data_IF_814788290533
#
_entry.id   IF_814788290533
#
_cell.length_a   1.000
_cell.length_b   1.000
_cell.length_c   1.000
_cell.angle_alpha   90.00
_cell.angle_beta   90.00
_cell.angle_gamma   90.00
#
_symmetry.space_group_name_H-M   'P 1'
#
loop_
_entity.id
_entity.type
_entity.pdbx_description
1 polymer ?
#
# COMPACT_ATOMS: atom_id res chain seq x y z
N UNK A 1 -10.50 -5.71 -6.43
CA UNK A 1 -9.81 -6.16 -5.38
C UNK A 1 -8.58 -6.92 -5.23
N UNK A 2 -8.52 -8.33 -6.20
CA UNK A 2 -7.39 -9.18 -6.20
C UNK A 2 -6.64 -8.55 -7.39
N UNK A 3 -7.26 -8.43 -8.35
CA UNK A 3 -6.47 -7.40 -9.21
C UNK A 3 -5.92 -6.00 -9.06
N UNK A 4 -6.55 -5.18 -7.81
CA UNK A 4 -5.96 -4.09 -7.43
C UNK A 4 -4.88 -4.33 -6.48
N UNK A 5 -4.90 -5.41 -6.20
CA UNK A 5 -3.85 -5.72 -5.10
C UNK A 5 -2.37 -6.37 -6.04
N UNK A 6 -2.64 -6.94 -6.98
CA UNK A 6 -1.82 -7.60 -8.38
C UNK A 6 -0.93 -6.45 -9.25
N UNK A 7 -1.87 -5.67 -9.49
CA UNK A 7 -1.63 -4.79 -10.31
C UNK A 7 -0.81 -3.13 -9.41
N UNK A 8 -0.95 -3.06 -8.81
CA UNK A 8 -0.01 -1.93 -7.80
C UNK A 8 1.17 -2.40 -7.37
N UNK A 9 2.30 -1.58 -7.38
CA UNK A 9 3.24 -1.87 -6.11
C UNK A 9 3.28 -1.16 -4.86
N UNK A 10 3.40 -1.84 -3.34
CA UNK A 10 2.61 -1.68 -2.54
C UNK A 10 3.94 -1.04 -1.59
N UNK A 11 4.06 0.52 -1.00
CA UNK A 11 5.29 0.79 0.15
C UNK A 11 4.42 0.04 1.48
N UNK A 12 5.35 -0.58 2.31
CA UNK A 12 4.98 -1.15 3.21
C UNK A 12 5.88 -0.22 4.33
N UNK A 13 5.53 0.12 5.51
CA UNK A 13 5.77 0.38 6.79
C UNK A 13 4.69 -0.09 8.04
N UNK A 14 5.48 -0.07 9.00
CA UNK A 14 5.15 -0.38 10.86
C UNK A 14 4.57 0.75 11.21
N UNK A 15 3.64 0.60 11.72
CA UNK A 15 2.51 1.87 12.69
C UNK A 15 3.56 2.28 14.06
N UNK A 16 3.08 3.27 14.71
CA UNK A 16 3.41 3.26 16.22
C UNK A 16 3.50 2.53 16.82
N UNK A 17 2.51 1.24 17.21
CA UNK A 17 2.07 0.45 17.98
C UNK A 17 3.05 -0.60 17.74
N UNK A 18 3.67 -0.67 16.50
CA UNK A 18 4.53 -1.95 16.18
C UNK A 18 5.82 -2.03 17.34
N UNK A 19 6.17 -2.92 17.49
CA UNK A 19 7.53 -3.28 18.46
C UNK A 19 8.67 -2.29 18.11
N UNK A 20 9.38 -1.68 19.13
CA UNK A 20 10.32 -1.25 18.08
C UNK A 20 11.45 -1.62 17.48
N UNK A 21 11.79 -2.60 17.87
CA UNK A 21 12.99 -3.67 16.71
C UNK A 21 12.15 -3.10 15.38
N UNK A 22 11.22 -3.42 15.27
CA UNK A 22 10.53 -3.81 13.67
C UNK A 22 10.82 -2.23 13.51
N UNK A 23 10.56 -0.96 14.19
CA UNK A 23 10.44 -0.05 13.72
C UNK A 23 11.72 0.85 13.30
N UNK A 24 12.98 -0.10 14.12
CA UNK A 24 14.23 0.45 14.02
C UNK A 24 14.64 -0.26 12.82
N UNK A 25 14.00 -1.33 12.36
CA UNK A 25 14.27 -1.77 10.50
C UNK A 25 13.40 -1.22 9.45
N UNK A 26 13.01 -0.16 9.61
CA UNK A 26 11.78 0.57 9.01
C UNK A 26 12.02 1.74 8.23
N UNK A 27 12.78 1.64 7.37
CA UNK A 27 12.93 3.17 6.57
C UNK A 27 12.34 4.28 7.10
N UNK A 28 10.88 4.15 7.45
CA UNK A 28 9.94 5.07 7.51
C UNK A 28 10.66 5.55 8.91
N UNK A 29 10.63 5.20 10.07
CA UNK A 29 10.51 5.35 11.16
C UNK A 29 12.29 6.21 11.44
N UNK A 30 13.41 5.46 10.72
CA UNK A 30 14.69 5.90 10.35
C UNK A 30 14.59 7.33 9.77
N UNK A 31 13.84 8.03 9.16
CA UNK A 31 13.74 8.98 7.62
C UNK A 31 15.02 8.28 6.94
N UNK A 32 15.22 7.04 6.26
CA UNK A 32 16.50 6.75 5.74
C UNK A 32 16.17 5.96 4.47
N UNK A 33 15.74 6.85 3.45
CA UNK A 33 15.36 6.48 2.09
C UNK A 33 13.82 5.86 2.07
N UNK A 34 13.86 5.13 0.88
CA UNK A 34 12.30 5.06 0.39
C UNK A 34 12.17 3.73 0.94
N UNK A 35 10.72 3.81 1.42
CA UNK A 35 10.08 3.29 1.70
C UNK A 35 9.99 1.24 1.51
N UNK A 36 10.00 0.30 2.06
CA UNK A 36 9.80 -0.96 1.70
C UNK A 36 8.72 -1.74 0.50
N UNK A 37 9.28 -2.01 -0.54
CA UNK A 37 8.66 -1.89 -1.52
C UNK A 37 7.64 -4.21 -1.52
N UNK A 38 6.53 -4.20 -1.69
CA UNK A 38 5.75 -5.34 -1.93
C UNK A 38 5.13 -5.45 -2.80
N UNK A 39 4.68 -6.74 -3.64
CA UNK A 39 4.38 -6.71 -4.62
C UNK A 39 3.37 -8.50 -4.31
N UNK A 40 2.46 -8.41 -4.87
CA UNK A 40 1.18 -9.64 -4.73
C UNK A 40 0.98 -9.79 -5.86
N UNK A 41 0.87 -11.27 -6.06
CA UNK A 41 0.76 -12.11 -7.38
C UNK A 41 -0.26 -12.50 -7.37
N UNK A 42 -1.07 -12.92 -8.75
CA UNK A 42 -1.96 -13.96 -8.93
C UNK A 42 -2.33 -15.02 -8.75
N UNK A 43 -1.25 -15.62 -7.95
CA UNK A 43 -1.01 -16.93 -7.20
C UNK A 43 -1.50 -16.73 -6.03
N UNK A 44 -1.50 -16.07 -5.61
CA UNK A 44 -1.97 -15.98 -3.96
C UNK A 44 -0.57 -15.76 -3.47
N UNK A 45 0.70 -15.59 -3.78
CA UNK A 45 1.95 -15.07 -3.14
C UNK A 45 2.50 -14.19 -3.25
N UNK A 46 2.81 -13.24 -2.18
CA UNK A 46 3.32 -11.70 -1.50
C UNK A 46 5.42 -12.27 -2.26
N UNK A 47 5.72 -11.05 -2.69
CA UNK A 47 7.47 -11.19 -2.73
C UNK A 47 7.66 -9.31 -2.22
N UNK A 48 9.16 -9.65 -1.57
CA UNK A 48 9.51 -7.87 -1.38
C UNK A 48 10.89 -7.87 -2.27
N UNK A 49 10.70 -6.30 -2.47
CA UNK A 49 11.76 -5.52 -3.28
C UNK A 49 13.39 -5.67 -2.57
N UNK A 50 14.41 -6.05 -3.01
CA UNK A 50 15.92 -6.15 -2.47
C UNK A 50 16.29 -5.52 -1.63
N UNK A 51 15.81 -4.24 -1.41
CA UNK A 51 15.99 -3.09 0.04
C UNK A 51 15.53 -3.43 1.13
N UNK A 52 14.21 -4.66 1.60
CA UNK A 52 13.28 -5.02 2.38
C UNK A 52 14.16 -5.36 3.26
N UNK A 53 15.02 -5.07 4.74
CA UNK A 53 15.16 -5.52 5.51
C UNK A 53 14.71 -6.83 6.52
N UNK A 54 13.27 -6.64 5.95
CA UNK A 54 12.29 -6.79 7.19
C UNK A 54 11.62 -7.80 6.84
N UNK A 55 11.64 -8.46 4.81
CA UNK A 55 11.43 -9.63 4.94
C UNK A 55 11.82 -11.20 5.29
N UNK A 56 13.31 -10.67 5.98
CA UNK A 56 13.39 -12.32 5.63
C UNK A 56 13.93 -13.60 5.09
N UNK A 57 13.40 -13.24 3.65
CA UNK A 57 13.11 -14.46 2.60
C UNK A 57 12.40 -15.26 2.50
N UNK A 58 11.33 -15.66 3.39
CA UNK A 58 10.55 -15.89 3.72
C UNK A 58 9.46 -16.52 2.48
N UNK A 59 8.86 -16.93 2.16
CA UNK A 59 7.53 -17.29 1.38
C UNK A 59 6.16 -16.76 2.06
N UNK A 60 5.64 -15.72 1.52
CA UNK A 60 4.46 -15.32 2.03
C UNK A 60 2.95 -15.60 1.26
N UNK A 61 2.24 -16.12 1.45
CA UNK A 61 1.20 -16.53 0.62
C UNK A 61 -0.15 -15.50 1.32
N UNK A 62 -0.92 -14.61 0.38
CA UNK A 62 -2.01 -13.79 1.17
C UNK A 62 -3.49 -14.44 -0.09
N UNK A 63 -4.46 -14.23 0.96
CA UNK A 63 -5.77 -14.71 0.68
C UNK A 63 -6.89 -13.34 0.87
N UNK A 64 -8.23 -13.37 -0.42
CA UNK A 64 -9.01 -11.93 0.08
C UNK A 64 -9.83 -12.97 1.01
N UNK A 65 -10.82 -12.83 1.84
CA UNK A 65 -11.47 -13.28 3.01
C UNK A 65 -12.55 -11.76 2.84
N UNK A 66 -14.34 -12.60 1.89
CA UNK A 66 -14.80 -11.74 2.41
C UNK A 66 -16.17 -13.05 3.13
N UNK A 67 -16.45 -12.03 3.94
CA UNK A 67 -18.11 -12.61 4.71
C UNK A 67 -19.37 -11.78 4.22
N UNK A 68 -20.27 -12.78 3.90
CA UNK A 68 -21.93 -12.05 3.57
C UNK A 68 -22.80 -12.67 4.89
N UNK A 69 -23.47 -12.17 5.24
CA UNK A 69 -24.54 -12.05 5.70
C UNK A 69 -25.99 -12.34 5.18
N UNK A 70 -26.62 -12.96 5.40
CA UNK A 70 -28.15 -13.88 4.64
C UNK A 70 -28.36 -12.54 3.84
N UNK A 71 -28.88 -11.53 4.24
CA UNK A 71 -29.33 -10.44 2.98
C UNK A 71 -28.23 -10.40 2.17
N UNK A 72 -27.10 -10.71 1.76
CA UNK A 72 -26.42 -10.02 0.74
C UNK A 72 -25.55 -9.06 1.46
N UNK A 73 -25.53 -8.37 2.97
CA UNK A 73 -24.86 -7.11 3.18
C UNK A 73 -23.36 -8.06 3.40
N UNK A 74 -22.18 -7.40 3.19
CA UNK A 74 -20.75 -7.67 3.23
C UNK A 74 -20.65 -7.48 5.11
N UNK A 75 -20.43 -8.52 5.79
CA UNK A 75 -20.03 -8.39 7.21
C UNK A 75 -18.25 -7.97 7.30
N UNK A 76 -17.59 -8.81 6.42
CA UNK A 76 -15.88 -8.34 6.63
C UNK A 76 -15.22 -8.65 4.85
N UNK A 77 -14.66 -7.93 4.95
CA UNK A 77 -13.90 -7.75 3.55
C UNK A 77 -12.05 -7.50 3.91
N UNK A 78 -11.25 -8.30 3.91
CA UNK A 78 -10.10 -7.97 4.11
C UNK A 78 -9.11 -8.89 3.87
N UNK A 79 -7.50 -8.75 3.67
CA UNK A 79 -6.50 -9.81 3.54
C UNK A 79 -5.73 -9.97 4.65
N UNK A 80 -5.41 -11.24 4.52
CA UNK A 80 -4.69 -12.02 5.11
C UNK A 80 -3.62 -12.29 4.73
N UNK A 81 -2.46 -12.13 5.03
CA UNK A 81 -1.34 -12.47 4.74
C UNK A 81 -0.64 -13.21 5.93
N UNK A 82 -0.53 -14.65 5.72
CA UNK A 82 -0.22 -16.04 6.17
C UNK A 82 -1.36 -16.05 7.42
N UNK A 83 -0.54 -15.82 9.04
CA UNK A 83 -0.94 -15.81 10.05
C UNK A 83 -1.67 -14.18 10.76
N UNK A 84 -0.88 -13.33 9.92
CA UNK A 84 -0.65 -11.96 10.36
C UNK A 84 -1.64 -11.16 10.67
N UNK A 85 -2.11 -9.79 11.31
CA UNK A 85 -3.44 -9.54 11.87
C UNK A 85 -4.22 -8.72 10.49
N UNK A 86 -5.81 -9.06 10.58
CA UNK A 86 -6.68 -8.86 9.31
C UNK A 86 -6.11 -7.47 8.58
N UNK A 87 -5.76 -7.27 7.61
CA UNK A 87 -5.68 -5.76 6.52
C UNK A 87 -6.97 -5.31 6.25
N UNK A 88 -7.39 -4.16 6.60
CA UNK A 88 -8.57 -3.82 5.80
C UNK A 88 -8.19 -2.45 4.29
N UNK A 89 -9.29 -2.83 3.67
CA UNK A 89 -8.66 -2.17 2.71
C UNK A 89 -9.37 -0.31 2.45
N UNK A 90 -8.79 0.35 1.96
CA UNK A 90 -9.55 1.48 1.43
C UNK A 90 -8.71 2.62 0.36
N UNK A 91 -9.74 2.99 -0.32
CA UNK A 91 -9.53 4.00 -0.77
C UNK A 91 -9.31 5.44 -0.23
N UNK A 92 -8.18 6.34 -0.85
CA UNK A 92 -7.85 7.49 0.21
C UNK A 92 -8.43 8.76 -1.44
N UNK A 93 -8.83 9.80 -0.60
CA UNK A 93 -9.37 11.22 -1.55
C UNK A 93 -8.35 11.07 -2.85
N UNK A 94 -7.03 11.07 -2.82
CA UNK A 94 -6.06 11.11 -3.84
C UNK A 94 -6.19 9.67 -4.77
N UNK A 95 -7.17 8.93 -4.62
CA UNK A 95 -6.93 7.57 -5.59
C UNK A 95 -6.04 6.77 -5.42
N UNK A 96 -5.17 7.26 -4.00
CA UNK A 96 -4.10 5.81 -3.49
C UNK A 96 -4.81 5.03 -2.85
N UNK A 97 -4.61 3.50 -2.98
CA UNK A 97 -5.06 2.41 -2.11
C UNK A 97 -4.64 2.64 -0.97
N UNK A 98 -4.96 2.13 0.28
CA UNK A 98 -4.39 1.71 1.20
C UNK A 98 -4.71 0.43 2.19
N UNK A 99 -3.98 -0.40 2.56
CA UNK A 99 -4.41 -1.65 3.00
C UNK A 99 -3.39 -1.41 4.59
N UNK A 100 -4.58 -1.43 5.67
CA UNK A 100 -3.85 -1.35 6.90
C UNK A 100 -4.17 -2.46 8.26
N UNK A 101 -3.71 -2.01 9.30
CA UNK A 101 -4.33 -2.79 10.82
C UNK A 101 -3.32 -1.80 11.52
N UNK A 102 -3.81 -2.22 13.20
CA UNK A 102 -2.56 -1.48 14.11
C UNK A 102 -1.17 -1.47 13.81
N UNK A 103 -0.84 -2.85 13.63
CA UNK A 103 0.75 -2.63 13.46
C UNK A 103 1.24 -1.94 12.33
N UNK A 104 0.83 -2.17 11.07
CA UNK A 104 1.85 -1.91 9.97
C UNK A 104 0.66 -1.72 8.83
N UNK A 105 0.78 -0.62 7.39
CA UNK A 105 0.36 -0.45 6.83
C UNK A 105 1.21 -0.59 4.97
N UNK A 106 0.60 -0.74 4.34
CA UNK A 106 0.56 -0.70 2.61
C UNK A 106 -0.07 0.58 2.14
N UNK A 107 0.48 0.70 1.27
CA UNK A 107 0.07 2.16 0.53
C UNK A 107 0.52 2.08 -1.25
N UNK A 108 -0.38 2.00 -2.33
CA UNK A 108 -0.01 1.92 -3.32
C UNK A 108 0.95 3.19 -3.95
N UNK A 109 2.07 2.76 -4.64
CA UNK A 109 2.65 4.05 -5.26
C UNK A 109 1.53 4.38 -5.89
N UNK A 110 1.56 5.49 -6.80
CA UNK A 110 1.00 6.18 -7.68
C UNK A 110 1.30 5.76 -9.04
N UNK A 111 0.17 5.33 -9.81
CA UNK A 111 0.45 4.70 -11.48
C UNK A 111 0.02 5.39 -12.16
N UNK A 112 -0.30 6.67 -12.15
CA UNK A 112 -1.54 7.29 -13.15
C UNK A 112 -1.43 7.48 -14.24
N UNK A 113 -0.65 6.78 -14.94
CA UNK A 113 -0.01 6.91 -16.90
C UNK A 113 -0.53 5.56 -16.74
N UNK A 114 -1.05 4.86 -15.94
CA UNK A 114 -1.48 2.88 -16.15
C UNK A 114 -3.01 3.04 -15.90
N UNK A 115 -3.36 2.63 -16.87
CA UNK A 115 -5.25 2.45 -17.12
C UNK A 115 -5.63 1.61 -16.25
N UNK A 116 -6.60 2.74 -15.31
CA UNK A 116 -6.98 1.81 -14.14
C UNK A 116 -6.07 2.29 -12.60
N UNK A 117 -5.23 3.10 -13.19
CA UNK A 117 -3.57 3.97 -11.91
C UNK A 117 -4.24 4.36 -10.52
N UNK A 118 -3.42 4.15 -9.43
CA UNK A 118 -3.79 5.10 -8.19
C UNK A 118 -3.24 6.23 -8.08
N UNK A 119 -3.50 7.28 -7.31
CA UNK A 119 -2.65 8.30 -7.31
C UNK A 119 -3.26 9.99 -8.31
N UNK A 120 -2.67 10.85 -7.61
CA UNK A 120 -3.09 11.99 -8.32
C UNK A 120 -2.86 11.89 -9.81
N UNK A 121 -3.22 12.21 -10.70
CA UNK A 121 -2.70 12.38 -12.63
C UNK A 121 -1.81 13.38 -11.72
N UNK A 122 -0.07 13.52 -11.86
CA UNK A 122 0.97 14.72 -11.82
C UNK A 122 -0.34 15.59 -12.89
N UNK A 123 -0.89 16.82 -12.27
CA UNK A 123 -0.64 17.92 -13.03
C UNK A 123 0.59 18.49 -13.23
N UNK A 124 1.07 18.29 -14.35
CA UNK A 124 2.16 19.12 -14.69
C UNK A 124 2.31 20.51 -14.39
N UNK A 125 3.71 20.66 -13.31
CA UNK A 125 3.11 22.27 -12.26
C UNK A 125 3.12 23.26 -13.71
N UNK A 126 2.41 23.72 -13.34
CA UNK A 126 2.06 24.82 -14.23
C UNK A 126 3.08 26.00 -14.08
N UNK A 127 4.04 26.39 -14.86
CA UNK A 127 5.25 27.60 -14.08
C UNK A 127 4.32 28.30 -14.90
N UNK A 128 3.28 28.97 -13.55
CA UNK A 128 3.08 30.53 -13.97
C UNK A 128 4.05 31.22 -13.89
N UNK A 129 4.41 31.82 -15.03
CA UNK A 129 5.71 32.53 -15.22
C UNK A 129 5.06 33.82 -14.76
N UNK A 130 5.49 34.78 -13.27
CA UNK A 130 5.09 36.19 -13.08
C UNK A 130 5.42 37.32 -13.90
N UNK A 131 4.75 37.01 -15.45
CA UNK A 131 4.73 38.32 -16.28
C UNK A 131 4.18 38.49 -17.11
N UNK A 132 2.86 39.20 -15.83
CA UNK A 132 1.75 39.89 -16.37
C UNK A 132 1.17 40.90 -15.51
N UNK A 133 1.78 41.87 -14.18
CA UNK A 133 1.58 43.00 -13.66
C UNK A 133 2.52 43.58 -14.54
N UNK A 134 2.40 44.34 -15.42
CA UNK A 134 3.15 45.10 -16.11
C UNK A 134 2.84 46.11 -17.29
N UNK A 135 1.45 47.16 -16.86
CA UNK A 135 1.56 48.49 -17.19
C UNK A 135 -0.27 48.84 -17.43
#
# INVERSE_FOLDING_TARGET
MKDDLCDHVWKFHFNKAAPEYWRNLDPYWKGTGPLMRRYFHPYGSQTAGADDKVWGGHGCCYSIVTSIIGDGMIREHYVRINRWPRLFFSRNQDWSWEMSNCLYCYTSIPDADKQGGTGPLFLPSVHITPEAFGK
#
